data_IF_404356650158
#
_entry.id   IF_404356650158
#
_cell.length_a   1.000
_cell.length_b   1.000
_cell.length_c   1.000
_cell.angle_alpha   90.00
_cell.angle_beta   90.00
_cell.angle_gamma   90.00
#
_symmetry.space_group_name_H-M   'P 1'
#
loop_
_entity.id
_entity.type
_entity.pdbx_description
1 polymer ?
#
# COMPACT_ATOMS: atom_id res chain seq x y z
N UNK A 1 -21.53 -1.90 3.79
CA UNK A 1 -20.61 -1.76 3.08
C UNK A 1 -19.30 -1.39 3.40
N UNK A 2 -18.39 -2.18 4.29
CA UNK A 2 -16.60 -1.22 4.66
C UNK A 2 -16.12 -1.14 3.23
N UNK A 3 -16.11 0.38 3.06
CA UNK A 3 -14.88 0.51 1.56
C UNK A 3 -13.71 0.32 2.53
N UNK A 4 -12.81 -0.23 1.55
CA UNK A 4 -11.22 -0.50 1.72
C UNK A 4 -10.46 1.14 1.24
N UNK A 5 -9.59 2.36 1.90
CA UNK A 5 -9.26 3.21 2.14
C UNK A 5 -7.66 2.49 1.68
N UNK A 6 -7.09 3.50 0.57
CA UNK A 6 -5.72 3.73 0.30
C UNK A 6 -5.14 3.88 1.35
N UNK A 7 -4.16 3.39 2.03
CA UNK A 7 -3.42 3.88 3.58
C UNK A 7 -1.99 5.42 3.21
N UNK A 8 -1.86 5.41 1.73
CA UNK A 8 -1.10 6.01 1.31
C UNK A 8 -1.93 7.37 1.11
N UNK A 9 -2.80 7.53 0.08
CA UNK A 9 -3.90 8.42 -0.21
C UNK A 9 -5.01 8.98 0.13
N UNK A 10 -5.96 7.91 0.92
CA UNK A 10 -7.37 7.70 1.50
C UNK A 10 -8.80 7.94 0.43
N UNK A 11 -8.09 7.26 -0.88
CA UNK A 11 -9.01 6.82 -1.71
C UNK A 11 -10.17 5.87 -1.69
N UNK A 12 -11.34 5.73 -2.02
CA UNK A 12 -11.60 4.28 -2.13
C UNK A 12 -10.98 3.54 -3.04
N UNK A 13 -10.80 2.24 -2.14
CA UNK A 13 -9.96 0.89 -3.40
C UNK A 13 -11.42 -0.17 -3.91
N UNK A 14 -11.56 -0.40 -4.86
CA UNK A 14 -12.07 -1.70 -5.41
C UNK A 14 -11.48 -2.66 -5.06
N UNK A 15 -11.84 -3.80 -4.76
CA UNK A 15 -11.82 -5.10 -4.59
C UNK A 15 -10.65 -5.51 -5.49
N UNK A 16 -10.82 -5.65 -7.08
CA UNK A 16 -9.84 -5.65 -7.65
C UNK A 16 -8.71 -5.02 -8.15
N UNK A 17 -8.49 -3.89 -7.30
CA UNK A 17 -7.50 -2.59 -7.07
C UNK A 17 -6.22 -2.52 -5.68
N UNK A 18 -6.36 -3.37 -5.12
CA UNK A 18 -6.17 -3.45 -3.91
C UNK A 18 -4.79 -4.32 -3.89
N UNK A 19 -3.29 -3.18 -3.43
CA UNK A 19 -2.18 -4.35 -3.32
C UNK A 19 -1.75 -3.68 -1.76
N UNK A 20 -0.93 -4.88 -1.52
CA UNK A 20 -1.12 -5.30 0.06
C UNK A 20 0.64 -5.17 -0.02
N UNK A 21 0.99 -4.46 0.65
CA UNK A 21 2.60 -4.25 1.28
C UNK A 21 2.65 -4.80 2.23
N UNK A 22 3.35 -6.18 2.08
CA UNK A 22 4.00 -7.23 2.87
C UNK A 22 4.97 -6.67 4.32
N UNK A 23 5.39 -5.40 4.02
CA UNK A 23 6.33 -4.66 4.77
C UNK A 23 5.63 -3.58 5.99
N UNK A 24 4.95 -3.60 5.71
CA UNK A 24 4.04 -2.12 6.39
C UNK A 24 2.34 -3.01 6.87
N UNK A 25 1.63 -4.20 5.92
CA UNK A 25 0.24 -4.61 6.77
C UNK A 25 -0.03 -3.27 5.88
N UNK A 26 0.06 -2.55 4.95
CA UNK A 26 -0.89 -1.59 4.55
C UNK A 26 -1.62 -1.80 3.13
N UNK A 27 -2.69 -1.87 2.86
CA UNK A 27 -3.33 -1.51 1.97
C UNK A 27 -3.60 -0.50 0.99
N UNK A 28 -2.67 -0.60 -0.39
CA UNK A 28 -2.84 0.43 -1.34
C UNK A 28 -3.42 0.47 -3.02
N UNK A 29 -3.67 1.97 -3.35
CA UNK A 29 -3.95 1.36 -4.57
C UNK A 29 -3.15 1.54 -5.86
N UNK A 30 -3.35 0.96 -6.76
CA UNK A 30 -2.67 -0.23 -7.71
C UNK A 30 -1.85 1.18 -8.27
N UNK A 31 -1.96 2.31 -8.20
CA UNK A 31 -1.26 3.84 -8.85
C UNK A 31 0.13 4.18 -8.06
N UNK A 32 -0.43 3.60 -7.08
CA UNK A 32 1.21 3.50 -5.93
C UNK A 32 1.57 2.73 -5.00
N UNK A 33 1.47 1.33 -5.86
CA UNK A 33 1.66 0.11 -5.88
C UNK A 33 2.97 -0.08 -6.80
N UNK A 34 4.51 -0.25 -6.32
CA UNK A 34 5.34 -0.44 -7.54
C UNK A 34 4.84 -2.39 -8.05
N UNK A 35 4.66 -2.40 -9.18
CA UNK A 35 4.70 -3.96 -9.64
C UNK A 35 5.60 -4.36 -9.79
N UNK A 36 6.99 -3.96 -9.43
CA UNK A 36 7.87 -4.68 -9.16
C UNK A 36 8.65 -5.31 -8.00
N UNK A 37 7.68 -4.36 -7.02
CA UNK A 37 7.98 -4.87 -5.29
C UNK A 37 6.59 -5.09 -5.15
N UNK A 38 6.45 -6.19 -3.93
CA UNK A 38 5.31 -6.49 -2.92
C UNK A 38 5.18 -5.26 -1.71
N UNK A 39 5.97 -4.27 -2.09
CA UNK A 39 5.99 -2.95 -0.80
C UNK A 39 5.41 -1.84 -1.63
N UNK A 40 4.99 -0.92 -0.91
CA UNK A 40 4.17 0.00 -1.31
C UNK A 40 5.39 1.34 -1.89
N UNK A 41 4.86 2.08 -2.33
CA UNK A 41 5.87 3.38 -2.69
C UNK A 41 6.66 3.85 -1.73
N UNK A 42 5.99 4.15 -0.49
CA UNK A 42 6.50 4.39 1.20
C UNK A 42 7.96 3.76 1.45
N UNK A 43 7.39 2.23 1.59
CA UNK A 43 8.63 1.09 1.96
C UNK A 43 9.56 1.05 1.21
N UNK A 44 9.52 1.08 -0.55
CA UNK A 44 10.07 1.84 -1.30
C UNK A 44 11.17 2.49 -1.57
N UNK A 45 10.60 3.47 -1.36
CA UNK A 45 11.25 5.18 -0.98
C UNK A 45 12.02 5.38 -0.38
N UNK A 46 11.69 5.07 1.76
CA UNK A 46 11.76 5.49 2.61
C UNK A 46 12.93 4.01 3.11
N UNK A 47 12.09 3.12 2.92
CA UNK A 47 12.90 1.81 3.72
C UNK A 47 11.63 1.98 4.98
N UNK A 48 10.86 0.63 5.21
CA UNK A 48 9.97 0.61 6.35
C UNK A 48 11.12 0.39 7.12
N UNK A 49 11.89 1.43 7.92
CA UNK A 49 13.19 1.00 8.61
C UNK A 49 12.05 0.94 10.32
N UNK A 50 11.82 -0.22 10.35
CA UNK A 50 11.33 -0.33 11.65
C UNK A 50 12.54 -0.22 12.44
N UNK A 51 12.25 0.77 13.42
CA UNK A 51 13.21 1.96 13.87
C UNK A 51 13.18 0.72 15.35
N UNK A 52 13.54 -0.50 15.70
CA UNK A 52 13.79 -1.32 16.25
C UNK A 52 15.30 -0.94 16.77
#
# INVERSE_FOLDING_TARGET
MSAILCSSCGKELEDDNINFCISCGGLFCSDEFDNNSELCQECVKNGCTSLF
#
